data_IF_180752111378
#
_entry.id   IF_180752111378
#
_cell.length_a   1.000
_cell.length_b   1.000
_cell.length_c   1.000
_cell.angle_alpha   90.00
_cell.angle_beta   90.00
_cell.angle_gamma   90.00
#
_symmetry.space_group_name_H-M   'P 1'
#
loop_
_entity.id
_entity.type
_entity.pdbx_description
1 polymer ?
#
# COMPACT_ATOMS: atom_id res chain seq x y z
N UNK A 1 8.19 -10.52 -11.63
CA UNK A 1 10.00 -10.47 -11.10
C UNK A 1 9.60 -10.34 -9.93
N UNK A 2 9.89 -10.67 -9.05
CA UNK A 2 10.48 -10.58 -7.46
C UNK A 2 11.98 -9.51 -7.71
N UNK A 3 11.78 -8.86 -6.41
CA UNK A 3 12.23 -7.72 -6.16
C UNK A 3 13.84 -7.59 -5.38
N UNK A 4 14.48 -6.07 -5.68
CA UNK A 4 15.49 -5.93 -4.83
C UNK A 4 15.74 -5.21 -3.72
N UNK A 5 14.50 -4.40 -3.36
CA UNK A 5 14.30 -3.57 -2.00
C UNK A 5 13.14 -3.63 -1.10
N UNK A 6 13.29 -3.95 -0.08
CA UNK A 6 12.47 -3.84 1.21
C UNK A 6 10.74 -4.36 0.64
N UNK A 7 11.21 -5.08 2.12
CA UNK A 7 9.15 -6.08 2.16
C UNK A 7 9.01 -5.74 3.53
N UNK A 8 7.68 -5.52 3.63
CA UNK A 8 6.88 -6.20 5.21
C UNK A 8 7.27 -6.95 5.37
N UNK A 9 7.58 -7.43 5.98
CA UNK A 9 7.18 -9.29 6.05
C UNK A 9 5.96 -9.26 7.70
N UNK A 10 5.06 -9.66 7.42
CA UNK A 10 3.89 -10.31 8.92
C UNK A 10 5.01 -11.70 8.98
N UNK A 11 5.62 -11.93 10.13
CA UNK A 11 5.44 -12.82 10.80
C UNK A 11 3.84 -13.58 11.74
N UNK A 12 3.54 -13.85 10.77
CA UNK A 12 2.54 -14.98 11.29
C UNK A 12 2.86 -16.75 11.24
N UNK A 13 4.30 -16.88 11.89
CA UNK A 13 4.88 -18.17 12.54
C UNK A 13 5.23 -17.79 13.86
N UNK A 14 4.97 -18.72 14.10
CA UNK A 14 5.64 -19.28 15.58
C UNK A 14 6.95 -18.91 15.83
N UNK A 15 7.45 -17.88 16.65
CA UNK A 15 8.65 -17.63 16.74
C UNK A 15 9.71 -19.20 17.47
N UNK A 16 10.00 -19.85 16.59
CA UNK A 16 11.02 -20.36 17.00
C UNK A 16 12.10 -19.40 17.62
N UNK A 17 12.01 -18.70 18.52
CA UNK A 17 12.72 -18.45 19.69
C UNK A 17 14.02 -19.82 19.34
N UNK A 18 15.10 -19.98 18.66
CA UNK A 18 16.38 -20.18 18.89
C UNK A 18 16.25 -18.90 19.95
N UNK A 19 16.20 -19.24 21.36
CA UNK A 19 17.20 -19.03 22.18
C UNK A 19 17.83 -19.39 22.39
N UNK A 20 19.15 -18.59 21.95
CA UNK A 20 21.08 -19.41 22.04
C UNK A 20 20.24 -20.12 23.51
N UNK A 21 20.44 -21.63 23.64
CA UNK A 21 20.64 -22.36 24.50
C UNK A 21 21.77 -21.84 25.23
N UNK A 22 22.02 -21.31 26.42
CA UNK A 22 23.14 -20.81 27.08
C UNK A 22 23.66 -22.14 27.53
N UNK A 23 23.46 -22.85 27.17
CA UNK A 23 23.96 -24.11 27.26
C UNK A 23 25.02 -25.23 26.31
N UNK A 24 24.59 -24.09 24.78
CA UNK A 24 26.15 -24.88 24.13
C UNK A 24 26.90 -23.63 23.60
N UNK A 25 28.16 -23.64 24.43
CA UNK A 25 29.45 -22.84 23.93
C UNK A 25 30.21 -22.31 22.57
N UNK A 26 29.48 -23.16 21.80
CA UNK A 26 30.29 -22.83 20.22
C UNK A 26 28.56 -23.33 19.57
N UNK A 27 27.74 -22.46 18.27
CA UNK A 27 27.30 -23.56 17.73
C UNK A 27 28.28 -23.39 16.42
N UNK A 28 28.24 -24.61 16.06
CA UNK A 28 28.68 -25.32 14.53
C UNK A 28 28.79 -23.99 13.30
N UNK A 29 29.92 -23.83 13.32
CA UNK A 29 30.05 -23.23 11.82
C UNK A 29 29.01 -23.76 10.72
N UNK A 30 28.65 -24.74 10.32
CA UNK A 30 27.72 -25.80 9.26
C UNK A 30 26.28 -24.75 10.19
N UNK A 31 25.87 -24.53 11.28
CA UNK A 31 24.26 -24.73 11.95
C UNK A 31 24.13 -23.15 11.19
N UNK A 32 23.88 -22.59 10.00
CA UNK A 32 23.65 -20.96 9.98
C UNK A 32 22.36 -21.30 9.23
N UNK A 33 21.32 -20.75 10.15
CA UNK A 33 20.18 -19.79 9.60
C UNK A 33 20.15 -18.78 8.25
N UNK A 34 19.03 -18.89 7.37
CA UNK A 34 18.98 -17.90 6.89
C UNK A 34 18.52 -16.44 7.51
N UNK A 35 19.17 -15.64 7.65
CA UNK A 35 18.97 -14.41 9.17
C UNK A 35 18.87 -13.10 7.87
N UNK A 36 17.73 -12.41 8.20
CA UNK A 36 17.29 -10.86 7.43
C UNK A 36 17.67 -10.19 7.93
N UNK A 37 18.19 -8.48 7.57
CA UNK A 37 18.08 -7.55 7.92
C UNK A 37 16.74 -7.06 8.21
N UNK A 38 16.84 -6.67 9.44
CA UNK A 38 15.26 -6.06 10.28
C UNK A 38 15.35 -4.84 11.21
N UNK A 39 14.46 -4.22 11.35
CA UNK A 39 14.41 -3.16 12.38
C UNK A 39 12.69 -2.92 12.78
N UNK A 40 12.53 -2.52 13.77
CA UNK A 40 11.42 -2.03 14.28
C UNK A 40 11.22 -0.44 14.24
N UNK A 41 10.37 -0.10 13.14
CA UNK A 41 9.97 1.45 12.88
C UNK A 41 8.26 1.19 13.22
N UNK A 42 8.11 2.58 13.26
CA UNK A 42 6.17 3.02 13.13
C UNK A 42 5.62 2.31 13.67
N UNK A 43 5.88 1.18 14.76
CA UNK A 43 5.40 0.51 15.44
C UNK A 43 5.25 -0.81 14.36
N UNK A 44 6.06 -1.32 13.46
CA UNK A 44 6.06 -2.26 12.61
C UNK A 44 7.68 -3.12 12.64
N UNK A 45 7.44 -4.46 12.20
CA UNK A 45 8.48 -5.23 12.03
C UNK A 45 9.08 -4.88 10.51
N UNK A 46 9.87 -4.35 9.63
CA UNK A 46 10.39 -4.36 9.03
C UNK A 46 11.36 -5.22 8.54
N UNK A 47 11.88 -5.70 7.38
CA UNK A 47 12.47 -6.88 6.34
C UNK A 47 13.23 -5.84 5.63
N UNK A 48 14.03 -6.15 5.47
CA UNK A 48 15.40 -5.92 3.85
C UNK A 48 15.72 -6.95 3.34
N UNK A 49 15.25 -7.03 2.03
CA UNK A 49 15.40 -7.53 1.21
C UNK A 49 16.06 -7.25 -0.12
N UNK A 50 17.12 -7.83 -0.72
CA UNK A 50 17.65 -7.97 -1.97
C UNK A 50 17.98 -9.25 -2.39
N UNK A 51 17.58 -9.36 -3.23
CA UNK A 51 17.60 -11.04 -4.24
C UNK A 51 19.15 -10.97 -4.19
N UNK A 52 20.07 -10.37 -4.72
CA UNK A 52 21.49 -10.54 -4.41
C UNK A 52 22.43 -10.43 -2.84
N UNK A 53 21.18 -9.79 -1.77
CA UNK A 53 22.20 -9.87 -0.89
C UNK A 53 22.55 -8.58 -0.50
N UNK A 54 22.43 -8.03 -1.19
CA UNK A 54 23.06 -6.33 -0.72
C UNK A 54 21.93 -5.60 0.30
N UNK A 55 23.00 -4.89 0.78
CA UNK A 55 22.94 -3.88 2.56
C UNK A 55 21.60 -2.95 2.48
N UNK A 56 20.97 -2.50 3.38
CA UNK A 56 20.43 -1.55 2.83
C UNK A 56 20.82 0.03 2.32
N UNK A 57 20.30 0.82 1.03
CA UNK A 57 20.84 1.52 0.60
C UNK A 57 20.05 2.82 1.26
N UNK A 58 18.97 2.33 1.63
CA UNK A 58 17.85 4.06 2.43
C UNK A 58 17.16 3.28 3.64
N UNK A 59 16.73 3.64 4.55
CA UNK A 59 15.65 3.32 5.54
C UNK A 59 14.12 3.90 5.11
N UNK A 60 13.57 3.62 6.02
CA UNK A 60 11.63 3.80 6.04
C UNK A 60 11.66 5.31 7.33
N UNK A 61 11.56 6.28 7.27
CA UNK A 61 11.29 7.40 7.71
C UNK A 61 10.57 7.37 9.30
N UNK A 62 11.02 7.45 10.53
CA UNK A 62 9.97 7.40 11.54
C UNK A 62 8.87 8.57 11.84
N UNK A 63 8.17 7.76 12.41
CA UNK A 63 6.96 8.67 12.19
C UNK A 63 6.78 9.45 14.26
N UNK A 64 7.15 10.51 14.34
CA UNK A 64 7.74 11.10 15.37
C UNK A 64 6.32 11.04 16.14
N UNK A 65 4.95 11.52 15.72
CA UNK A 65 4.06 11.05 16.13
C UNK A 65 3.26 10.13 16.94
N UNK A 66 3.84 9.38 16.16
CA UNK A 66 3.62 7.66 16.32
C UNK A 66 4.73 6.97 17.08
N UNK A 67 6.04 7.32 17.15
CA UNK A 67 6.76 7.05 18.22
C UNK A 67 6.77 7.96 19.35
N UNK A 68 6.20 9.08 19.67
CA UNK A 68 5.85 10.06 20.93
C UNK A 68 4.69 9.57 21.71
N UNK A 69 3.90 9.17 20.67
CA UNK A 69 2.38 8.51 21.47
C UNK A 69 1.25 9.32 21.54
N UNK A 70 1.97 10.99 20.67
CA UNK A 70 0.72 11.27 20.20
C UNK A 70 -0.28 11.13 19.28
N UNK A 71 0.04 10.67 18.30
CA UNK A 71 -0.93 9.43 17.81
C UNK A 71 -0.92 7.96 18.47
N UNK A 72 -2.38 7.55 18.20
CA UNK A 72 -2.53 6.20 19.17
C UNK A 72 -2.88 5.86 18.05
N UNK A 73 -2.53 4.14 17.88
CA UNK A 73 -3.56 3.27 16.96
C UNK A 73 -5.07 3.36 17.21
N UNK A 74 -5.92 3.37 15.98
CA UNK A 74 -7.23 3.17 15.62
C UNK A 74 -8.00 1.87 14.87
N UNK A 75 -7.22 1.49 14.58
CA UNK A 75 -7.53 0.09 14.14
C UNK A 75 -6.37 -0.51 12.66
N UNK A 76 -7.17 -1.86 11.88
CA UNK A 76 -6.09 -2.18 11.24
C UNK A 76 -7.23 -3.03 10.41
N UNK A 77 -6.95 -2.68 9.04
CA UNK A 77 -7.90 -3.84 8.40
C UNK A 77 -6.66 -4.66 7.23
N UNK A 78 -6.64 -6.05 6.66
CA UNK A 78 -5.99 -7.25 6.22
C UNK A 78 -7.25 -7.42 4.99
N UNK A 79 -6.22 -7.62 3.81
CA UNK A 79 -6.70 -7.90 2.59
C UNK A 79 -6.08 -8.77 1.59
N UNK A 80 -6.39 -9.70 1.15
CA UNK A 80 -5.79 -10.60 0.45
C UNK A 80 -5.80 -10.51 -1.20
N UNK A 81 -5.45 -10.65 -2.22
CA UNK A 81 -5.38 -10.08 -3.68
C UNK A 81 -4.29 -10.87 -4.60
N UNK A 82 -4.90 -11.48 -5.53
CA UNK A 82 -4.54 -11.95 -6.53
C UNK A 82 -3.77 -11.09 -7.85
N UNK A 83 -2.75 -10.32 -7.37
CA UNK A 83 -2.16 -10.12 -8.68
C UNK A 83 0.02 -10.01 -8.34
N UNK A 84 0.30 -9.35 -8.82
CA UNK A 84 1.88 -9.09 -8.71
C UNK A 84 2.04 -7.54 -7.92
N UNK A 85 2.51 -7.95 -6.95
CA UNK A 85 3.04 -6.40 -6.05
C UNK A 85 3.28 -5.02 -6.84
N UNK A 86 3.81 -5.32 -7.92
CA UNK A 86 3.94 -4.06 -8.90
C UNK A 86 2.09 -3.52 -9.35
N UNK A 87 1.31 -4.15 -9.29
CA UNK A 87 0.30 -3.37 -9.93
C UNK A 87 -0.47 -3.11 -8.83
N UNK A 88 -0.27 -3.29 -7.84
CA UNK A 88 -0.54 -2.55 -6.44
C UNK A 88 0.32 -1.29 -6.76
N UNK A 89 1.63 -0.80 -6.54
CA UNK A 89 1.90 0.23 -6.35
C UNK A 89 1.76 1.07 -7.89
N UNK A 90 1.38 0.28 -8.91
CA UNK A 90 0.92 1.13 -10.20
C UNK A 90 -0.27 1.89 -10.18
N UNK A 91 -1.32 1.71 -9.01
CA UNK A 91 -2.26 2.36 -8.73
C UNK A 91 -1.93 4.31 -8.11
N UNK A 92 -0.76 4.41 -7.73
CA UNK A 92 -0.46 5.17 -7.46
C UNK A 92 -0.42 5.90 -8.99
N UNK A 93 0.17 5.98 -9.93
CA UNK A 93 1.00 6.49 -11.21
C UNK A 93 -0.81 6.31 -12.15
N UNK A 94 -1.85 5.23 -11.92
CA UNK A 94 -2.93 5.90 -12.24
C UNK A 94 -4.10 6.54 -11.92
N UNK A 95 -3.93 7.75 -12.32
CA UNK A 95 -4.47 8.74 -11.66
C UNK A 95 -6.11 8.25 -11.92
N UNK A 96 -6.59 8.33 -13.39
CA UNK A 96 -7.63 7.86 -13.54
C UNK A 96 -8.90 6.89 -13.34
N UNK A 97 -8.18 5.67 -12.32
CA UNK A 97 -9.02 4.71 -11.59
C UNK A 97 -9.67 5.76 -10.65
N UNK A 98 -9.16 7.03 -10.23
CA UNK A 98 -9.63 7.04 -8.71
C UNK A 98 -11.35 7.98 -9.30
N UNK A 99 -11.28 8.54 -10.58
CA UNK A 99 -12.43 9.15 -10.77
C UNK A 99 -13.66 7.87 -11.53
N UNK A 100 -13.34 6.82 -11.61
CA UNK A 100 -14.21 5.59 -12.14
C UNK A 100 -13.81 4.17 -11.00
N UNK A 101 -13.55 4.31 -10.07
CA UNK A 101 -13.66 3.25 -8.83
C UNK A 101 -14.11 3.84 -7.56
N UNK A 102 -13.39 5.30 -7.30
CA UNK A 102 -13.65 5.90 -6.16
C UNK A 102 -14.74 6.93 -6.07
N UNK A 103 -14.89 7.65 -7.30
CA UNK A 103 -16.58 8.61 -7.61
C UNK A 103 -17.32 8.24 -7.12
N UNK A 104 -18.16 6.97 -6.97
CA UNK A 104 -19.39 6.29 -6.73
C UNK A 104 -18.97 6.86 -4.88
N UNK A 105 -20.14 7.25 -4.23
CA UNK A 105 -20.18 7.32 -2.17
C UNK A 105 -19.75 6.20 -1.91
N UNK A 106 -18.83 6.22 -0.73
CA UNK A 106 -19.03 4.95 -0.49
C UNK A 106 -19.52 4.16 0.44
N UNK A 107 -20.79 4.64 -0.10
CA UNK A 107 -22.32 3.74 0.76
C UNK A 107 -22.15 2.86 -0.11
N UNK A 108 -22.05 3.41 -1.75
CA UNK A 108 -22.53 2.42 -2.78
C UNK A 108 -21.72 0.86 -2.66
N UNK A 109 -20.92 0.63 -1.96
CA UNK A 109 -20.44 -0.78 -1.67
C UNK A 109 -19.26 -1.19 -2.69
N UNK A 110 -18.88 -2.36 -2.36
CA UNK A 110 -17.97 -3.00 -3.03
C UNK A 110 -17.96 -3.73 -3.89
N UNK A 111 -18.84 -4.02 -4.48
CA UNK A 111 -19.66 -4.67 -5.90
C UNK A 111 -19.63 -3.43 -6.52
N UNK A 112 -18.34 -3.40 -8.27
CA UNK A 112 -18.36 -3.24 -9.00
C UNK A 112 -19.56 -2.67 -10.36
N UNK A 113 -20.26 -4.21 -10.05
CA UNK A 113 -21.57 -3.97 -11.01
C UNK A 113 -22.61 -3.53 -10.39
N UNK A 114 -22.75 -2.73 -9.52
CA UNK A 114 -23.37 -1.84 -8.42
C UNK A 114 -23.37 -0.53 -8.22
N UNK A 115 -22.39 -0.39 -7.86
CA UNK A 115 -22.14 1.41 -7.15
C UNK A 115 -21.97 2.14 -8.17
N UNK A 116 -22.75 1.89 -9.14
CA UNK A 116 -23.08 3.42 -9.87
C UNK A 116 -24.94 2.86 -9.85
N UNK A 117 -25.21 3.16 -8.70
CA UNK A 117 -27.03 2.45 -8.91
C UNK A 117 -27.32 3.90 -8.03
N UNK A 118 -28.49 4.23 -9.20
CA UNK A 118 -29.43 5.36 -9.22
C UNK A 118 -29.77 5.79 -7.53
N UNK A 119 -29.90 5.13 -6.66
CA UNK A 119 -30.13 5.62 -4.97
C UNK A 119 -28.95 6.08 -4.26
N UNK A 120 -27.93 6.07 -5.08
CA UNK A 120 -26.37 6.77 -4.53
C UNK A 120 -25.83 7.79 -5.05
N UNK A 121 -26.65 8.21 -6.16
CA UNK A 121 -26.12 9.57 -7.50
C UNK A 121 -26.00 10.87 -6.56
N UNK A 122 -26.89 11.07 -5.33
CA UNK A 122 -26.62 12.20 -4.43
C UNK A 122 -25.43 12.43 -3.61
N UNK A 123 -24.44 11.22 -3.60
CA UNK A 123 -22.71 11.29 -3.18
C UNK A 123 -21.95 11.43 -4.07
N UNK A 124 -21.27 12.52 -4.07
CA UNK A 124 -20.06 12.14 -5.10
C UNK A 124 -19.01 13.04 -4.50
N UNK A 125 -17.82 12.07 -4.80
CA UNK A 125 -16.09 12.44 -4.85
C UNK A 125 -15.44 13.08 -5.76
N UNK A 126 -15.15 14.15 -5.89
CA UNK A 126 -13.95 14.73 -6.50
C UNK A 126 -12.94 14.55 -6.22
N UNK A 127 -11.79 14.11 -7.32
CA UNK A 127 -10.58 14.21 -6.80
C UNK A 127 -9.92 15.06 -7.62
N UNK A 128 -9.07 16.28 -7.12
CA UNK A 128 -7.75 16.52 -7.44
C UNK A 128 -6.52 15.82 -7.72
N UNK A 129 -5.71 15.40 -8.21
CA UNK A 129 -4.65 14.85 -8.50
C UNK A 129 -3.54 14.99 -8.64
N UNK A 130 -2.81 15.06 -7.97
CA UNK A 130 -0.57 15.13 -8.90
C UNK A 130 -0.02 14.26 -8.22
N UNK A 131 0.71 13.80 -9.42
CA UNK A 131 1.24 12.29 -8.73
C UNK A 131 3.21 12.97 -9.27
N UNK A 132 3.86 12.67 -8.62
CA UNK A 132 5.29 12.76 -8.75
C UNK A 132 6.39 11.67 -8.11
N UNK A 133 7.42 11.12 -9.37
CA UNK A 133 7.95 10.31 -8.51
C UNK A 133 9.47 11.09 -7.55
N UNK A 134 10.67 10.31 -6.86
CA UNK A 134 11.59 10.73 -6.54
C UNK A 134 11.54 11.95 -5.67
N UNK A 135 10.65 12.08 -5.01
CA UNK A 135 10.41 13.02 -4.09
C UNK A 135 9.71 12.28 -2.51
N UNK A 136 10.55 12.40 -1.47
CA UNK A 136 11.59 13.34 -1.30
C UNK A 136 12.81 12.61 -1.82
N UNK A 137 13.18 11.88 -1.87
CA UNK A 137 14.11 10.55 -2.09
C UNK A 137 14.14 9.90 -3.28
N UNK A 138 15.21 9.07 -3.73
CA UNK A 138 14.93 8.50 -5.58
C UNK A 138 13.95 7.23 -5.06
N UNK A 139 14.05 6.37 -4.21
CA UNK A 139 13.04 5.58 -3.67
C UNK A 139 11.96 6.44 -3.36
N UNK A 140 11.27 7.19 -3.43
CA UNK A 140 10.05 7.61 -2.96
C UNK A 140 9.14 8.04 -3.92
N UNK A 141 7.85 7.77 -3.90
CA UNK A 141 6.94 8.99 -4.92
C UNK A 141 5.99 9.26 -3.92
N UNK A 142 5.28 10.51 -4.62
CA UNK A 142 4.21 11.20 -3.42
C UNK A 142 2.93 11.76 -4.75
N UNK A 143 1.39 11.39 -3.86
CA UNK A 143 0.44 11.59 -4.51
C UNK A 143 -0.20 12.72 -3.50
N UNK A 144 -0.52 14.02 -4.56
CA UNK A 144 -1.25 14.91 -3.26
C UNK A 144 -2.84 14.46 -4.46
N UNK A 145 -3.85 14.63 -3.35
CA UNK A 145 -4.76 14.37 -3.50
C UNK A 145 -5.72 15.33 -2.55
N UNK A 146 -6.56 16.02 -3.31
CA UNK A 146 -7.23 16.92 -2.56
C UNK A 146 -9.32 16.31 -2.99
N UNK A 147 -9.69 15.65 -2.12
CA UNK A 147 -10.77 15.14 -1.94
C UNK A 147 -11.85 16.00 -1.09
N UNK A 148 -12.90 16.10 -2.20
CA UNK A 148 -13.64 16.86 -2.07
C UNK A 148 -15.29 16.38 -2.37
N UNK A 149 -16.06 16.50 -1.17
CA UNK A 149 -17.83 15.75 -1.44
C UNK A 149 -18.79 16.58 -1.66
N UNK A 150 -19.58 16.18 -2.45
CA UNK A 150 -20.40 16.62 -3.21
C UNK A 150 -21.85 15.38 -2.51
N UNK A 151 -23.01 16.72 -2.16
CA UNK A 151 -24.41 15.93 -1.53
C UNK A 151 -25.17 16.51 -2.25
N UNK A 152 -26.40 16.09 -2.82
CA UNK A 152 -27.63 16.70 -3.33
C UNK A 152 -27.32 17.77 -4.47
N UNK A 153 -25.76 17.58 -4.95
CA UNK A 153 -25.58 18.49 -6.25
C UNK A 153 -24.81 19.61 -5.47
N UNK A 154 -24.70 19.79 -4.05
CA UNK A 154 -24.18 21.07 -3.57
C UNK A 154 -22.94 20.43 -2.80
N UNK A 155 -21.56 21.40 -2.39
CA UNK A 155 -20.37 20.75 -2.23
C UNK A 155 -20.23 21.34 -0.80
N UNK A 156 -20.17 20.10 -0.25
CA UNK A 156 -19.85 20.21 1.64
C UNK A 156 -18.21 20.33 1.93
N UNK A 157 -17.95 21.56 2.25
CA UNK A 157 -16.52 21.92 2.27
C UNK A 157 -15.83 21.38 3.41
N UNK A 158 -16.91 21.11 4.45
CA UNK A 158 -16.73 20.63 5.73
C UNK A 158 -16.31 18.85 5.80
N UNK A 159 -16.67 18.37 4.97
CA UNK A 159 -15.87 17.13 4.41
C UNK A 159 -14.67 17.09 3.37
N UNK A 160 -13.98 18.20 3.07
CA UNK A 160 -12.60 18.13 2.27
C UNK A 160 -12.22 17.27 3.17
N UNK A 161 -10.86 16.54 2.52
CA UNK A 161 -10.09 15.49 3.11
C UNK A 161 -8.63 16.04 1.89
N UNK A 162 -7.67 16.52 2.83
CA UNK A 162 -6.36 16.59 1.82
C UNK A 162 -5.53 15.03 2.24
N UNK A 163 -5.25 14.61 1.75
CA UNK A 163 -4.92 13.30 1.58
C UNK A 163 -3.21 13.46 0.61
N UNK A 164 -2.39 12.85 1.45
CA UNK A 164 -0.61 13.03 0.93
C UNK A 164 -0.37 11.12 0.91
N UNK A 165 -0.44 10.80 -0.06
CA UNK A 165 0.35 9.16 -0.05
C UNK A 165 1.84 9.55 -0.75
N UNK A 166 2.43 8.95 0.42
CA UNK A 166 4.18 9.11 0.43
C UNK A 166 4.55 7.55 -0.25
N UNK A 167 5.03 6.97 -1.34
CA UNK A 167 5.26 5.83 -1.37
C UNK A 167 6.54 5.29 -0.94
N UNK A 168 6.95 4.69 -0.35
CA UNK A 168 7.96 4.67 0.23
C UNK A 168 8.65 2.63 -0.25
N UNK A 169 9.83 3.10 -1.00
CA UNK A 169 10.02 1.72 -2.04
C UNK A 169 8.84 1.27 -2.83
N UNK A 170 8.57 -0.55 -2.85
CA UNK A 170 8.00 -1.18 -3.53
C UNK A 170 6.57 -1.59 -2.78
N UNK A 171 6.53 -1.17 -1.01
CA UNK A 171 6.07 -1.73 -0.54
C UNK A 171 5.31 -1.29 0.21
N UNK A 172 5.67 -0.22 1.04
CA UNK A 172 5.28 0.85 1.87
C UNK A 172 4.30 1.95 1.53
N UNK A 173 3.46 2.42 1.86
CA UNK A 173 2.14 4.03 1.77
C UNK A 173 2.21 4.36 2.89
N UNK A 174 2.59 5.70 2.74
CA UNK A 174 2.00 6.50 4.19
C UNK A 174 1.28 7.39 3.45
N UNK A 175 -0.48 7.14 4.14
CA UNK A 175 -1.43 8.44 3.96
C UNK A 175 -1.59 9.21 5.10
N UNK A 176 -1.20 10.60 4.33
CA UNK A 176 -1.59 11.57 5.34
C UNK A 176 -2.50 11.87 5.16
N UNK A 177 -3.69 12.02 6.42
CA UNK A 177 -4.35 12.92 6.03
C UNK A 177 -4.97 14.21 6.98
N UNK A 178 -5.13 15.12 6.17
CA UNK A 178 -5.47 16.62 7.02
C UNK A 178 -6.80 16.93 6.25
N UNK A 179 -7.41 16.93 7.79
CA UNK A 179 -8.78 17.79 7.92
C UNK A 179 -8.71 19.01 8.39
N UNK A 180 -9.86 20.14 7.85
CA UNK A 180 -9.61 21.00 8.80
C UNK A 180 -10.56 21.33 9.88
N UNK A 181 -10.75 20.40 10.13
CA UNK A 181 -11.65 19.99 11.60
C UNK A 181 -11.72 19.09 12.47
N UNK A 182 -11.70 17.71 11.43
CA UNK A 182 -11.27 16.08 12.33
C UNK A 182 -10.07 16.26 12.71
N UNK A 183 -9.01 16.70 12.70
CA UNK A 183 -7.72 16.42 13.12
C UNK A 183 -7.22 16.20 12.04
N UNK A 184 -5.88 15.46 12.27
CA UNK A 184 -4.72 14.76 11.62
C UNK A 184 -4.35 13.68 11.63
N UNK A 185 -4.17 12.58 10.82
CA UNK A 185 -3.25 11.55 11.40
C UNK A 185 -3.19 10.73 9.98
N UNK A 186 -2.71 9.34 9.94
CA UNK A 186 -1.91 8.68 8.71
C UNK A 186 -2.59 7.07 9.09
N UNK A 187 -2.24 6.22 8.00
CA UNK A 187 -2.55 5.24 7.62
C UNK A 187 -1.38 4.55 6.46
N UNK A 188 -0.89 3.75 7.41
CA UNK A 188 0.47 2.93 6.80
C UNK A 188 -0.22 1.72 6.08
N UNK A 189 -0.17 2.01 4.69
CA UNK A 189 -0.47 0.64 4.19
C UNK A 189 0.85 -0.17 3.88
N UNK A 190 0.83 -1.88 3.82
CA UNK A 190 1.94 -2.35 3.99
C UNK A 190 1.52 -3.25 2.81
N UNK A 191 2.54 -4.11 1.62
CA UNK A 191 2.48 -4.66 0.95
C UNK A 191 3.32 -5.99 1.25
N UNK A 192 2.48 -6.92 1.53
CA UNK A 192 3.38 -7.97 1.95
C UNK A 192 2.94 -9.24 0.85
N UNK A 193 4.12 -9.66 -0.41
CA UNK A 193 4.25 -10.42 -1.12
C UNK A 193 4.30 -12.26 0.13
N UNK A 194 2.92 -12.93 -0.30
CA UNK A 194 2.91 -14.25 0.27
C UNK A 194 3.50 -15.04 -0.74
N UNK A 195 2.98 -14.60 -2.12
CA UNK A 195 3.66 -15.67 -3.54
C UNK A 195 4.20 -14.23 -4.96
N UNK A 196 4.47 -15.01 -5.65
CA UNK A 196 4.68 -14.42 -6.78
C UNK A 196 3.50 -13.18 -7.28
N UNK A 197 2.47 -13.97 -7.30
CA UNK A 197 0.54 -13.17 -7.63
C UNK A 197 0.01 -13.42 -6.65
N UNK A 198 0.64 -13.41 -4.67
CA UNK A 198 -0.41 -13.42 -3.92
C UNK A 198 0.03 -12.08 -3.22
N UNK A 199 -0.67 -11.06 -2.87
CA UNK A 199 0.09 -9.83 -1.82
C UNK A 199 -1.18 -10.09 -0.39
N UNK A 200 -0.53 -9.86 0.57
CA UNK A 200 -1.37 -9.61 1.65
C UNK A 200 -1.22 -7.81 2.09
N UNK A 201 -2.36 -7.00 1.89
CA UNK A 201 -2.15 -5.41 2.06
C UNK A 201 -2.68 -5.56 3.46
N UNK A 202 -1.75 -4.82 4.34
CA UNK A 202 -2.59 -4.31 5.52
C UNK A 202 -2.85 -2.86 5.84
N UNK A 203 -3.71 -2.71 6.26
CA UNK A 203 -4.21 -0.70 6.79
C UNK A 203 -3.75 -0.49 7.98
N UNK A 204 -3.48 0.00 8.28
CA UNK A 204 -3.17 0.55 9.76
C UNK A 204 -3.16 2.05 9.87
N UNK A 205 -4.33 2.09 10.97
CA UNK A 205 -4.68 4.11 11.23
C UNK A 205 -4.07 4.41 12.22
N UNK A 206 -3.26 5.37 12.49
CA UNK A 206 -2.94 6.57 13.96
C UNK A 206 -3.73 7.34 13.45
N UNK A 207 -4.01 7.91 14.83
CA UNK A 207 -4.72 9.53 14.62
C UNK A 207 -4.55 10.29 16.23
N UNK A 208 -4.49 11.06 16.18
CA UNK A 208 -4.15 12.17 17.62
C UNK A 208 -5.45 11.55 18.34
N UNK A 209 -4.87 11.49 19.73
CA UNK A 209 -5.70 10.90 20.49
C UNK A 209 -6.67 11.81 21.35
N UNK A 210 -6.74 12.95 20.89
CA UNK A 210 -8.09 13.79 21.52
C UNK A 210 -9.12 13.83 20.82
N UNK A 211 -9.00 13.13 19.36
CA UNK A 211 -10.08 13.06 18.45
C UNK A 211 -11.07 12.02 18.89
N UNK A 212 -11.98 11.85 18.87
CA UNK A 212 -13.04 10.99 18.71
C UNK A 212 -12.89 9.64 18.17
N UNK A 213 -12.86 8.42 18.40
CA UNK A 213 -12.50 7.33 17.52
C UNK A 213 -13.52 6.97 16.45
N UNK A 214 -14.62 7.45 16.84
CA UNK A 214 -15.39 7.28 15.70
C UNK A 214 -15.28 7.53 14.00
N UNK A 215 -14.12 8.69 14.27
CA UNK A 215 -13.40 9.52 12.91
C UNK A 215 -13.01 8.57 12.26
N UNK A 216 -11.71 8.16 12.76
CA UNK A 216 -10.57 7.48 12.05
C UNK A 216 -11.03 6.32 11.99
N UNK A 217 -12.28 5.61 12.73
CA UNK A 217 -13.21 4.32 12.29
C UNK A 217 -13.79 4.65 11.02
N UNK A 218 -14.47 6.16 11.10
CA UNK A 218 -15.01 5.92 9.64
C UNK A 218 -13.88 6.41 8.75
N UNK A 219 -13.39 6.77 8.24
CA UNK A 219 -12.10 7.01 7.65
C UNK A 219 -11.31 5.65 7.26
N UNK A 220 -10.98 4.55 8.05
CA UNK A 220 -10.42 3.31 7.93
C UNK A 220 -11.56 2.11 7.24
N UNK A 221 -13.11 2.86 7.39
CA UNK A 221 -14.20 2.10 7.34
C UNK A 221 -13.93 1.84 5.98
N UNK A 222 -14.28 3.61 5.31
CA UNK A 222 -14.41 4.44 4.34
C UNK A 222 -13.41 3.66 3.21
N UNK A 223 -11.90 3.59 3.36
CA UNK A 223 -10.80 3.01 2.99
C UNK A 223 -10.77 1.69 3.05
N UNK A 224 -10.98 0.96 3.38
CA UNK A 224 -11.58 -0.03 3.67
C UNK A 224 -12.64 -1.08 2.45
N UNK A 225 -13.72 -0.22 2.37
CA UNK A 225 -14.42 -0.51 0.74
C UNK A 225 -14.09 0.54 0.06
N UNK A 226 -13.58 0.91 -0.72
CA UNK A 226 -12.90 1.33 -1.73
C UNK A 226 -11.67 1.15 -1.86
N UNK A 227 -10.49 0.22 -1.11
CA UNK A 227 -9.61 -0.44 -1.77
C UNK A 227 -10.26 -2.22 -2.04
N UNK A 228 -11.62 -2.70 -1.49
CA UNK A 228 -12.04 -3.74 -1.94
C UNK A 228 -12.29 -3.59 -3.20
N UNK A 229 -12.63 -2.11 -4.01
CA UNK A 229 -13.06 -1.97 -5.21
C UNK A 229 -11.86 -2.37 -6.00
N UNK A 230 -10.64 -1.93 -5.92
CA UNK A 230 -9.07 -2.23 -6.17
C UNK A 230 -9.28 -3.89 -6.47
N UNK A 231 -9.39 -4.51 -5.25
CA UNK A 231 -8.83 -5.86 -4.69
C UNK A 231 -9.86 -6.55 -5.92
N UNK A 232 -11.05 -5.88 -6.43
CA UNK A 232 -11.98 -6.77 -7.43
C UNK A 232 -11.42 -6.53 -8.68
N UNK A 233 -11.07 -5.33 -9.33
CA UNK A 233 -9.98 -5.06 -10.53
C UNK A 233 -8.78 -5.68 -10.59
N UNK A 234 -7.80 -5.98 -9.27
CA UNK A 234 -6.70 -6.86 -9.24
C UNK A 234 -6.71 -8.22 -9.74
N UNK A 235 -7.99 -8.96 -9.13
CA UNK A 235 -8.28 -9.97 -9.15
C UNK A 235 -8.71 -10.52 -10.43
N UNK A 236 -9.25 -9.40 -11.06
CA UNK A 236 -9.69 -9.74 -12.46
C UNK A 236 -9.10 -9.43 -14.07
N UNK A 237 -7.81 -8.19 -13.49
CA UNK A 237 -6.83 -8.26 -14.33
C UNK A 237 -5.78 -8.87 -14.79
N UNK A 238 -5.47 -8.55 -16.03
CA UNK A 238 -3.81 -9.14 -16.62
C UNK A 238 -3.17 -7.72 -16.78
N UNK A 239 -1.91 -8.45 -15.80
CA UNK A 239 -0.65 -7.53 -16.61
C UNK A 239 -0.45 -7.35 -17.73
N UNK A 240 -0.41 -6.06 -18.17
CA UNK A 240 0.62 -5.87 -19.74
C UNK A 240 1.32 -4.95 -19.36
N UNK A 241 2.37 -5.94 -20.02
CA UNK A 241 3.90 -5.18 -20.28
C UNK A 241 4.26 -4.07 -21.08
N UNK A 242 3.29 -3.91 -22.41
CA UNK A 242 3.22 -3.15 -23.24
C UNK A 242 1.66 -2.24 -23.19
N UNK A 243 0.95 -2.08 -22.36
CA UNK A 243 -0.12 -1.11 -22.37
C UNK A 243 -0.20 0.03 -23.28
N UNK A 244 -1.60 0.30 -23.89
CA UNK A 244 -1.37 1.39 -24.82
C UNK A 244 -2.42 2.49 -24.00
N UNK A 245 -1.65 3.24 -24.09
CA UNK A 245 -1.60 4.77 -23.46
C UNK A 245 -2.36 5.63 -24.06
N UNK A 246 -2.83 6.89 -23.74
CA UNK A 246 -2.90 7.57 -24.14
C UNK A 246 -2.11 8.87 -23.24
N UNK A 247 -2.60 10.10 -23.85
CA UNK A 247 -1.75 11.44 -23.18
C UNK A 247 -1.85 11.64 -21.91
N UNK A 248 -3.01 11.39 -21.59
CA UNK A 248 -3.74 11.47 -19.87
C UNK A 248 -3.14 10.33 -19.23
N UNK A 249 -2.59 9.13 -19.56
CA UNK A 249 -2.19 7.80 -18.85
C UNK A 249 -0.68 8.21 -18.61
N UNK A 250 -0.34 9.21 -18.99
CA UNK A 250 1.71 9.62 -18.61
C UNK A 250 2.34 9.50 -17.69
N UNK A 251 1.58 9.49 -16.41
CA UNK A 251 1.97 8.69 -14.96
C UNK A 251 1.76 7.31 -14.80
N UNK A 252 1.37 6.40 -15.60
CA UNK A 252 1.41 5.09 -15.21
C UNK A 252 2.71 4.54 -16.07
N UNK A 253 3.15 5.69 -17.08
CA UNK A 253 4.41 5.30 -17.89
C UNK A 253 5.49 5.84 -16.98
N UNK A 254 5.47 6.86 -16.17
CA UNK A 254 6.51 7.53 -15.67
C UNK A 254 6.96 6.64 -14.34
N UNK A 255 5.72 6.34 -13.10
CA UNK A 255 5.72 4.76 -12.71
C UNK A 255 6.33 4.08 -12.56
N UNK A 256 6.27 3.50 -14.18
CA UNK A 256 6.95 2.17 -14.34
C UNK A 256 8.03 2.05 -14.42
N UNK A 257 8.70 3.47 -15.23
CA UNK A 257 10.00 3.73 -14.91
C UNK A 257 10.99 4.41 -13.98
N UNK A 258 10.26 4.41 -12.93
CA UNK A 258 10.78 4.82 -11.63
C UNK A 258 10.80 3.69 -10.49
N UNK A 259 9.47 2.58 -10.90
CA UNK A 259 9.67 1.44 -9.93
C UNK A 259 10.66 0.29 -10.84
N UNK A 260 11.04 0.59 -11.91
CA UNK A 260 12.14 -0.38 -12.15
C UNK A 260 13.49 -0.29 -11.88
N UNK A 261 13.59 0.38 -10.78
CA UNK A 261 14.92 0.48 -9.86
C UNK A 261 14.82 -0.61 -8.55
N UNK A 262 13.57 -1.18 -8.25
CA UNK A 262 12.72 -2.12 -7.50
C UNK A 262 13.03 -3.47 -7.91
N UNK A 263 14.13 -3.27 -8.96
CA UNK A 263 14.34 -4.58 -9.64
C UNK A 263 16.37 -4.50 -10.12
N UNK A 264 16.67 -5.59 -9.63
CA UNK A 264 17.95 -6.20 -10.86
C UNK A 264 18.07 -7.16 -11.82
N UNK A 265 18.77 -7.60 -12.31
CA UNK A 265 19.04 -8.36 -13.42
C UNK A 265 18.94 -9.81 -13.21
N UNK A 266 19.13 -10.05 -11.34
CA UNK A 266 19.04 -11.70 -10.89
C UNK A 266 17.53 -11.51 -10.20
N UNK A 267 16.82 -10.28 -10.41
CA UNK A 267 15.11 -10.70 -9.62
C UNK A 267 14.56 -11.43 -10.52
N UNK A 268 14.27 -12.46 -9.67
CA UNK A 268 13.47 -13.90 -9.97
C UNK A 268 12.11 -13.91 -11.26
N UNK A 269 11.97 -14.13 -11.81
CA UNK A 269 10.78 -14.02 -13.54
C UNK A 269 9.96 -15.23 -13.01
N UNK A 270 8.76 -14.75 -13.04
CA UNK A 270 7.77 -15.85 -13.01
C UNK A 270 7.69 -16.87 -13.99
N UNK A 271 8.53 -17.62 -13.83
CA UNK A 271 8.70 -18.71 -14.98
C UNK A 271 7.61 -19.36 -15.09
N UNK A 272 6.61 -18.92 -15.69
CA UNK A 272 5.31 -20.24 -16.27
C UNK A 272 5.99 -21.54 -16.63
N UNK A 273 5.27 -22.24 -15.54
CA UNK A 273 5.08 -23.72 -16.30
C UNK A 273 3.94 -24.18 -17.15
N UNK A 274 4.89 -24.79 -18.22
CA UNK A 274 3.47 -24.89 -19.71
C UNK A 274 3.09 -26.71 -18.66
N UNK A 275 2.15 -26.43 -17.53
CA UNK A 275 1.78 -27.77 -17.43
C UNK A 275 1.14 -28.13 -18.35
N UNK A 276 1.41 -28.66 -19.28
CA UNK A 276 0.71 -29.52 -20.49
C UNK A 276 -0.58 -29.75 -19.79
N UNK A 277 -1.81 -29.13 -19.89
CA UNK A 277 -2.92 -30.01 -19.67
C UNK A 277 -2.80 -31.04 -20.29
N UNK A 278 -2.07 -32.34 -20.44
CA UNK A 278 -2.58 -33.31 -21.39
C UNK A 278 -3.92 -34.05 -20.61
N UNK A 279 -4.93 -33.64 -20.62
CA UNK A 279 -6.01 -34.16 -20.39
C UNK A 279 -6.80 -34.83 -22.11
#
# INVERSE_FOLDING_TARGET
RTFSSAFTVKLDFWFLEYSVLDFCPSVPESAKVRSWISCELNKQILVWFHCDGEEPTWSVPEQEEISNGSWVYRGRTEHFLSAHIQEVAENAGDVAHLFHLHGPGITSGVDLRYINSKLWEFVRHDWKVEWEANKPEKHCSEMNLKHSMTLFGSHFSLLDLHVVARQVGPSLVFLDFKHPFLGRGMMLQSVTPVEPLLQCITHTIYYQANIPAVVPKFILRGECMQFERDVMIWNNKKYTSNPLLVKEDSTIRKHRLWYKQFYSENSPTLQYQNDALDF
#
